data_IF_392923980733
#
_entry.id   IF_392923980733
#
_cell.length_a   1.000
_cell.length_b   1.000
_cell.length_c   1.000
_cell.angle_alpha   90.00
_cell.angle_beta   90.00
_cell.angle_gamma   90.00
#
_symmetry.space_group_name_H-M   'P 1'
#
loop_
_entity.id
_entity.type
_entity.pdbx_description
1 polymer ?
#
# COMPACT_ATOMS: atom_id res chain seq x y z
N UNK A 1 29.00 -3.47 25.34
CA UNK A 1 28.70 -4.51 25.40
C UNK A 1 28.10 -4.23 23.84
N UNK A 2 28.41 -4.61 22.85
CA UNK A 2 28.45 -4.64 21.68
C UNK A 2 27.66 -5.45 20.61
N UNK A 3 26.26 -5.17 20.76
CA UNK A 3 25.14 -6.20 19.93
C UNK A 3 25.55 -4.97 18.48
N UNK A 4 26.19 -5.79 17.52
CA UNK A 4 25.95 -5.73 16.27
C UNK A 4 24.05 -5.78 15.55
N UNK A 5 23.76 -4.46 15.01
CA UNK A 5 22.57 -4.43 14.27
C UNK A 5 22.94 -5.53 13.29
N UNK A 6 22.28 -6.45 12.89
CA UNK A 6 21.72 -7.05 11.60
C UNK A 6 20.82 -6.57 11.40
N UNK A 7 20.26 -5.91 9.98
CA UNK A 7 18.80 -5.76 9.60
C UNK A 7 18.27 -6.98 9.26
N UNK A 8 17.93 -7.86 10.56
CA UNK A 8 16.73 -9.18 10.83
C UNK A 8 15.76 -8.33 10.78
N UNK A 9 14.96 -8.78 10.15
CA UNK A 9 13.45 -8.16 10.26
C UNK A 9 12.97 -9.18 11.46
N UNK A 10 12.52 -8.24 12.71
CA UNK A 10 12.53 -9.00 13.86
C UNK A 10 10.78 -9.71 13.65
N UNK A 11 11.38 -11.16 13.27
CA UNK A 11 9.92 -12.52 13.51
C UNK A 11 10.84 -13.13 14.38
N UNK A 12 9.23 -12.69 15.60
CA UNK A 12 9.42 -13.40 16.38
C UNK A 12 7.86 -13.83 16.98
N UNK A 13 7.15 -14.95 17.16
CA UNK A 13 6.89 -16.40 17.01
C UNK A 13 5.78 -17.21 17.11
N UNK A 14 5.39 -18.68 17.00
CA UNK A 14 5.13 -19.38 17.90
C UNK A 14 3.55 -19.63 18.15
N UNK A 15 3.30 -21.23 18.10
CA UNK A 15 2.23 -21.85 18.40
C UNK A 15 0.65 -21.53 18.32
N UNK A 16 0.16 -22.06 17.18
CA UNK A 16 -1.09 -22.99 17.42
C UNK A 16 -1.63 -23.52 15.64
N UNK A 17 -1.40 -24.28 15.41
CA UNK A 17 -1.96 -24.52 14.03
C UNK A 17 -1.72 -26.10 14.01
N UNK A 18 -2.93 -26.91 14.94
CA UNK A 18 -3.84 -27.97 14.72
C UNK A 18 -5.52 -27.83 13.99
N UNK A 19 -5.69 -28.66 13.24
CA UNK A 19 -7.00 -28.48 12.40
C UNK A 19 -7.68 -27.62 11.20
N UNK A 20 -7.04 -27.27 10.48
CA UNK A 20 -8.56 -26.70 9.56
C UNK A 20 -8.85 -28.57 8.48
N UNK A 21 -10.12 -28.96 9.46
CA UNK A 21 -11.13 -29.70 9.01
C UNK A 21 -11.66 -28.78 7.99
N UNK A 22 -11.91 -29.23 6.28
CA UNK A 22 -12.66 -28.31 5.50
C UNK A 22 -13.79 -27.78 5.95
N UNK A 23 -13.66 -26.49 5.40
CA UNK A 23 -14.82 -25.86 5.43
C UNK A 23 -15.71 -26.09 3.79
N UNK A 24 -15.99 -27.13 3.21
CA UNK A 24 -16.41 -27.46 2.08
C UNK A 24 -17.78 -26.00 1.90
N UNK A 25 -17.12 -24.80 1.43
CA UNK A 25 -18.41 -24.14 1.73
C UNK A 25 -17.77 -22.61 0.33
N UNK A 26 -18.61 -22.46 -0.41
CA UNK A 26 -18.36 -21.57 -1.65
C UNK A 26 -18.02 -20.26 -0.67
N UNK A 27 -16.39 -19.48 -0.95
CA UNK A 27 -16.00 -18.14 -0.51
C UNK A 27 -16.97 -17.23 -1.54
N UNK A 28 -18.10 -17.23 -1.67
CA UNK A 28 -19.07 -16.36 -2.39
C UNK A 28 -19.19 -15.14 -1.27
N UNK A 29 -19.62 -14.06 -1.25
CA UNK A 29 -19.99 -13.28 -0.25
C UNK A 29 -21.72 -13.62 -0.58
N UNK A 30 -22.22 -13.06 0.81
CA UNK A 30 -23.57 -13.84 0.80
C UNK A 30 -24.55 -12.85 -0.76
N UNK A 31 -24.34 -12.42 -1.26
CA UNK A 31 -25.08 -11.81 -2.10
C UNK A 31 -24.64 -12.51 -3.52
N UNK A 32 -22.93 -13.27 -3.39
CA UNK A 32 -23.00 -13.95 -4.72
C UNK A 32 -21.78 -13.77 -5.64
N UNK A 33 -21.34 -11.90 -5.07
CA UNK A 33 -20.30 -11.51 -5.64
C UNK A 33 -18.99 -12.37 -5.19
N UNK A 34 -17.76 -11.90 -6.24
CA UNK A 34 -16.51 -11.87 -5.94
C UNK A 34 -15.97 -11.50 -4.20
N UNK A 35 -14.90 -12.06 -3.66
CA UNK A 35 -13.87 -11.42 -3.16
C UNK A 35 -13.31 -10.77 -3.47
N UNK A 36 -13.26 -9.70 -3.17
CA UNK A 36 -12.18 -8.43 -3.52
C UNK A 36 -10.93 -9.00 -2.43
N UNK A 37 -9.29 -9.23 -3.17
CA UNK A 37 -8.71 -9.23 -2.64
C UNK A 37 -7.13 -7.89 -2.99
N UNK A 38 -6.37 -7.89 -2.41
CA UNK A 38 -4.98 -7.26 -2.44
C UNK A 38 -3.97 -7.76 -2.43
N UNK A 39 -3.41 -7.02 -3.74
CA UNK A 39 -1.96 -8.17 -3.93
C UNK A 39 -0.80 -7.32 -3.76
N UNK A 40 -0.03 -7.85 -2.11
CA UNK A 40 1.10 -7.04 -1.87
C UNK A 40 2.33 -7.33 -2.67
N UNK A 41 2.95 -6.31 -3.78
CA UNK A 41 4.09 -6.03 -4.42
C UNK A 41 5.42 -6.06 -3.22
N UNK A 42 6.01 -7.01 -2.68
CA UNK A 42 6.84 -7.08 -2.03
C UNK A 42 8.12 -6.78 -2.63
N UNK A 43 8.83 -5.62 -2.70
CA UNK A 43 10.08 -5.21 -3.16
C UNK A 43 11.43 -5.72 -2.13
N UNK A 44 11.83 -7.26 -1.85
CA UNK A 44 12.96 -7.38 -0.99
C UNK A 44 14.30 -7.06 -2.22
N UNK A 45 15.57 -6.42 -1.64
CA UNK A 45 16.48 -6.04 -2.42
C UNK A 45 17.06 -7.00 -3.50
N UNK A 46 16.95 -8.12 -3.44
CA UNK A 46 17.14 -9.82 -3.91
C UNK A 46 16.30 -10.44 -4.67
N UNK A 47 15.11 -10.35 -4.76
CA UNK A 47 14.11 -11.10 -4.99
C UNK A 47 12.75 -10.92 -4.90
N UNK A 48 11.81 -10.94 -6.16
CA UNK A 48 10.43 -11.52 -6.16
C UNK A 48 9.89 -12.49 -5.39
N UNK A 49 8.84 -11.79 -4.72
CA UNK A 49 7.70 -12.86 -3.61
C UNK A 49 6.61 -12.43 -3.88
N UNK A 50 5.54 -13.19 -4.67
CA UNK A 50 4.08 -12.51 -4.30
C UNK A 50 3.87 -13.76 -3.24
N UNK A 51 3.60 -13.54 -2.42
CA UNK A 51 3.00 -14.03 -0.72
C UNK A 51 1.07 -14.16 -1.19
N UNK A 52 0.09 -15.30 -1.69
CA UNK A 52 -0.72 -15.71 -1.09
C UNK A 52 -0.58 -16.12 0.36
N UNK A 53 -2.16 -15.83 1.29
CA UNK A 53 -2.03 -16.10 2.37
C UNK A 53 -1.64 -17.70 2.92
N UNK A 54 -2.05 -18.58 1.62
CA UNK A 54 -2.27 -20.04 1.51
C UNK A 54 -0.39 -20.26 1.31
N UNK A 55 0.49 -19.32 1.04
CA UNK A 55 1.63 -19.92 0.75
C UNK A 55 2.83 -19.78 1.84
N UNK A 56 2.10 -18.59 2.89
CA UNK A 56 2.76 -18.80 3.89
C UNK A 56 2.33 -19.68 4.86
N UNK A 57 1.08 -20.78 4.77
CA UNK A 57 1.22 -21.59 5.36
C UNK A 57 1.66 -22.83 4.65
N UNK A 58 2.17 -22.89 3.23
CA UNK A 58 2.28 -24.07 2.71
C UNK A 58 3.76 -24.39 3.17
N UNK A 59 4.55 -23.19 3.71
CA UNK A 59 6.03 -22.79 4.38
C UNK A 59 5.97 -23.15 5.49
N UNK A 60 4.79 -23.05 6.06
CA UNK A 60 4.22 -23.29 7.43
C UNK A 60 4.17 -24.72 7.82
N UNK A 61 3.75 -25.66 6.64
CA UNK A 61 3.63 -26.93 6.70
C UNK A 61 4.66 -27.70 6.10
N UNK A 62 6.16 -27.04 5.97
CA UNK A 62 7.32 -27.75 5.32
C UNK A 62 6.93 -28.52 3.63
N UNK A 63 5.52 -27.55 3.44
CA UNK A 63 5.28 -27.76 2.03
C UNK A 63 6.36 -26.94 0.81
N UNK A 64 6.94 -27.95 -0.21
CA UNK A 64 7.58 -27.14 -1.31
C UNK A 64 6.86 -26.00 -1.37
N UNK A 65 7.02 -24.27 -1.01
CA UNK A 65 6.39 -22.84 -1.71
C UNK A 65 6.58 -23.17 -2.92
N UNK A 66 5.04 -22.31 -3.55
CA UNK A 66 4.85 -22.55 -4.96
C UNK A 66 6.04 -21.60 -5.08
N UNK A 67 6.59 -22.14 -6.40
CA UNK A 67 8.02 -21.65 -6.46
C UNK A 67 8.29 -20.21 -6.99
N UNK A 68 9.35 -19.21 -6.24
CA UNK A 68 9.37 -18.24 -6.47
C UNK A 68 9.52 -17.84 -7.89
N UNK A 69 8.87 -16.84 -8.38
CA UNK A 69 9.23 -16.33 -9.79
C UNK A 69 10.46 -16.76 -9.78
N UNK A 70 11.44 -17.20 -10.40
CA UNK A 70 12.94 -17.88 -11.08
C UNK A 70 13.55 -16.49 -11.59
N UNK A 71 13.24 -15.46 -11.02
CA UNK A 71 13.68 -14.12 -11.70
C UNK A 71 14.46 -13.98 -10.59
N UNK A 72 15.77 -13.75 -11.03
CA UNK A 72 16.87 -13.21 -10.44
C UNK A 72 17.23 -11.68 -10.77
N UNK A 73 15.97 -11.32 -11.00
CA UNK A 73 15.61 -9.32 -11.23
C UNK A 73 14.95 -8.93 -9.84
N UNK A 74 15.14 -7.85 -9.77
CA UNK A 74 14.03 -6.85 -9.24
C UNK A 74 13.14 -5.83 -10.29
N UNK A 75 12.26 -5.75 -9.30
CA UNK A 75 10.64 -5.36 -9.80
C UNK A 75 11.74 -4.47 -11.40
N UNK A 76 12.72 -3.42 -10.60
CA UNK A 76 13.10 -2.32 -11.84
C UNK A 76 13.69 -2.91 -12.66
N UNK A 77 14.21 -4.18 -12.87
CA UNK A 77 14.87 -4.95 -14.24
C UNK A 77 13.70 -5.77 -14.85
N UNK A 78 12.58 -5.65 -14.85
CA UNK A 78 11.60 -6.69 -15.24
C UNK A 78 11.25 -6.33 -16.95
N UNK A 79 11.32 -6.56 -17.75
CA UNK A 79 11.17 -6.10 -19.25
C UNK A 79 9.66 -6.34 -19.35
N UNK A 80 9.31 -6.01 -20.47
CA UNK A 80 7.49 -5.86 -21.01
C UNK A 80 6.88 -7.39 -20.75
N UNK A 81 8.03 -8.31 -21.52
CA UNK A 81 7.71 -9.64 -21.86
C UNK A 81 7.57 -10.49 -20.01
N UNK A 82 8.23 -10.06 -19.54
CA UNK A 82 8.36 -10.86 -18.31
C UNK A 82 7.31 -10.23 -16.89
N UNK A 83 6.01 -9.01 -17.38
CA UNK A 83 4.99 -8.14 -16.79
C UNK A 83 3.87 -9.17 -17.09
N UNK A 84 4.28 -9.64 -18.52
CA UNK A 84 3.22 -9.96 -18.96
C UNK A 84 3.17 -11.52 -18.35
N UNK A 85 3.95 -12.09 -18.55
CA UNK A 85 4.28 -13.58 -17.75
C UNK A 85 3.84 -13.53 -16.31
N UNK A 86 4.24 -12.29 -15.45
CA UNK A 86 4.14 -12.30 -13.99
C UNK A 86 2.54 -12.30 -14.08
N UNK A 87 1.89 -11.67 -14.85
CA UNK A 87 0.06 -11.46 -15.05
C UNK A 87 -0.52 -12.47 -15.37
N UNK A 88 -0.07 -13.19 -16.04
CA UNK A 88 -0.77 -14.63 -16.16
C UNK A 88 -0.50 -15.77 -15.44
N UNK A 89 0.80 -15.66 -14.55
CA UNK A 89 0.81 -16.53 -13.39
C UNK A 89 0.07 -16.01 -12.45
N UNK A 90 0.10 -14.96 -11.79
CA UNK A 90 -0.79 -14.00 -10.83
C UNK A 90 -2.36 -14.32 -11.38
N UNK A 91 -3.06 -14.14 -12.52
CA UNK A 91 -3.99 -14.71 -12.35
C UNK A 91 -4.42 -16.11 -12.64
N UNK A 92 -3.84 -17.03 -13.12
CA UNK A 92 -3.80 -18.44 -12.88
C UNK A 92 -3.55 -18.54 -11.30
N UNK A 93 -2.87 -18.45 -10.37
CA UNK A 93 -2.99 -18.34 -9.11
C UNK A 93 -4.36 -17.78 -8.46
N UNK A 94 -4.58 -16.65 -8.36
CA UNK A 94 -5.82 -16.48 -8.01
C UNK A 94 -7.04 -16.97 -8.37
N UNK A 95 -7.23 -17.84 -9.93
CA UNK A 95 -8.44 -18.63 -9.97
C UNK A 95 -8.33 -19.99 -9.40
N UNK A 96 -7.33 -20.29 -8.78
CA UNK A 96 -7.35 -21.69 -8.67
C UNK A 96 -7.26 -21.60 -7.25
N UNK A 97 -6.66 -20.49 -6.44
CA UNK A 97 -7.13 -20.91 -4.81
C UNK A 97 -8.11 -20.81 -4.25
N UNK A 98 -9.23 -19.95 -5.02
CA UNK A 98 -10.55 -20.32 -4.71
C UNK A 98 -11.14 -19.72 -5.73
N UNK A 99 -12.79 -20.75 -5.95
CA UNK A 99 -13.32 -20.03 -6.93
C UNK A 99 -13.88 -18.34 -6.56
N UNK A 100 -13.92 -17.52 -6.83
CA UNK A 100 -14.44 -16.34 -7.16
C UNK A 100 -13.97 -15.18 -6.41
N UNK A 101 -12.19 -14.75 -6.56
CA UNK A 101 -11.55 -14.18 -6.02
C UNK A 101 -11.33 -13.12 -6.83
N UNK A 102 -10.96 -11.71 -6.68
CA UNK A 102 -10.87 -10.69 -7.45
C UNK A 102 -9.56 -9.81 -7.12
N UNK A 103 -8.39 -9.21 -8.09
CA UNK A 103 -7.65 -8.70 -7.46
C UNK A 103 -8.17 -6.49 -7.81
N UNK A 104 -8.29 -6.43 -6.91
CA UNK A 104 -8.92 -4.58 -6.79
C UNK A 104 -7.92 -3.42 -6.85
N UNK A 105 -6.78 -4.02 -6.17
CA UNK A 105 -5.68 -2.94 -6.07
C UNK A 105 -4.57 -3.77 -5.86
N UNK A 106 -3.21 -3.49 -6.00
CA UNK A 106 -1.92 -3.73 -5.72
C UNK A 106 -0.88 -2.56 -4.81
N UNK A 107 -0.04 -3.24 -3.59
CA UNK A 107 0.33 -2.32 -2.70
C UNK A 107 1.76 -2.64 -2.97
N UNK A 108 2.72 -1.58 -2.50
CA UNK A 108 4.10 -1.55 -2.65
C UNK A 108 4.75 -0.87 -1.21
N UNK A 109 6.00 -0.79 -1.18
CA UNK A 109 6.55 -0.38 -0.32
C UNK A 109 7.84 0.60 -1.19
N UNK A 110 7.73 1.47 -1.35
CA UNK A 110 9.05 2.44 -2.50
C UNK A 110 9.76 3.68 -1.73
N UNK A 111 10.17 3.53 -0.33
CA UNK A 111 10.85 4.67 0.75
C UNK A 111 11.84 5.89 -0.18
N UNK A 112 12.59 5.15 -1.20
CA UNK A 112 13.59 5.54 -1.64
C UNK A 112 13.28 6.26 -3.30
N UNK A 113 11.90 6.16 -3.32
CA UNK A 113 11.36 6.92 -4.74
C UNK A 113 12.01 8.49 -4.49
N UNK A 114 12.07 9.00 -3.59
CA UNK A 114 12.33 10.60 -3.21
C UNK A 114 14.04 10.67 -3.51
N UNK A 115 14.85 9.42 -3.09
CA UNK A 115 16.05 9.37 -2.98
C UNK A 115 17.09 11.06 -3.93
N UNK A 116 17.92 11.31 -3.51
CA UNK A 116 18.54 12.69 -3.83
C UNK A 116 19.88 11.52 -4.71
N UNK A 117 19.46 12.81 -6.01
CA UNK A 117 20.30 12.21 -7.05
C UNK A 117 21.96 12.35 -6.91
N UNK A 118 22.25 12.79 -5.55
CA UNK A 118 24.05 12.63 -5.10
C UNK A 118 24.07 11.70 -4.59
N UNK A 119 23.34 10.65 -4.11
CA UNK A 119 23.10 9.23 -4.14
C UNK A 119 24.18 8.32 -5.52
N UNK A 120 25.45 7.52 -5.26
CA UNK A 120 26.04 6.81 -5.61
C UNK A 120 25.77 5.55 -6.72
N UNK A 121 24.40 5.47 -6.09
CA UNK A 121 23.27 4.08 -6.56
C UNK A 121 21.94 5.01 -7.11
N UNK A 122 21.13 4.53 -8.04
CA UNK A 122 20.48 5.15 -8.60
C UNK A 122 19.20 4.69 -7.78
N UNK A 123 18.85 4.46 -6.88
CA UNK A 123 18.21 4.06 -6.20
C UNK A 123 16.62 4.83 -5.98
N UNK A 124 16.49 6.11 -6.54
CA UNK A 124 15.48 6.50 -6.95
C UNK A 124 14.63 6.32 -8.64
N UNK A 125 15.75 6.14 -9.38
CA UNK A 125 15.34 5.99 -11.21
C UNK A 125 14.74 4.03 -11.10
N UNK A 126 15.28 3.41 -10.07
CA UNK A 126 15.22 1.83 -9.50
C UNK A 126 13.37 1.97 -9.30
N UNK A 127 13.41 2.93 -7.98
CA UNK A 127 11.88 2.91 -7.69
C UNK A 127 11.17 3.03 -8.64
N UNK A 128 11.35 4.20 -9.17
CA UNK A 128 10.68 5.02 -10.55
C UNK A 128 10.22 4.08 -11.65
N UNK A 129 11.31 3.16 -12.02
CA UNK A 129 11.01 2.19 -13.22
C UNK A 129 10.19 0.73 -11.98
N UNK A 130 10.36 0.36 -10.75
CA UNK A 130 9.69 -0.33 -10.38
C UNK A 130 8.34 -0.29 -10.07
N UNK A 131 7.85 0.98 -9.85
CA UNK A 131 6.49 1.62 -9.68
C UNK A 131 5.51 1.52 -11.37
N UNK A 132 6.37 2.11 -12.29
CA UNK A 132 6.36 2.02 -13.48
C UNK A 132 5.76 0.51 -13.68
N UNK A 133 6.43 -1.02 -13.66
CA UNK A 133 6.12 -1.79 -13.79
C UNK A 133 4.88 -2.52 -13.10
N UNK A 134 4.89 -1.54 -11.60
CA UNK A 134 3.35 -2.28 -11.53
C UNK A 134 2.36 -1.66 -11.55
N UNK A 135 2.46 -0.29 -12.35
CA UNK A 135 1.05 0.06 -13.00
C UNK A 135 1.29 -0.13 -13.95
N UNK A 136 1.79 -1.39 -14.88
CA UNK A 136 1.99 -1.98 -15.75
C UNK A 136 1.15 -3.30 -15.78
N UNK A 137 1.69 -3.61 -14.65
CA UNK A 137 0.96 -5.14 -14.41
C UNK A 137 -0.08 -4.77 -13.63
N UNK A 138 -0.88 -3.65 -13.24
CA UNK A 138 -2.45 -3.25 -12.92
C UNK A 138 -3.17 -3.48 -14.12
N UNK A 139 -2.45 -2.34 -14.82
CA UNK A 139 -3.11 -2.27 -16.23
C UNK A 139 -3.71 -3.73 -16.54
N UNK A 140 -2.59 -4.95 -16.93
CA UNK A 140 -2.47 -5.70 -17.70
C UNK A 140 -3.88 -6.66 -16.96
N UNK A 141 -3.62 -7.11 -16.02
CA UNK A 141 -4.91 -7.84 -14.43
C UNK A 141 -5.79 -7.04 -14.65
N UNK A 142 -5.86 -5.88 -15.31
CA UNK A 142 -7.58 -5.12 -15.59
C UNK A 142 -7.92 -5.54 -17.04
N UNK A 143 -7.06 -4.92 -18.13
CA UNK A 143 -7.85 -5.11 -19.28
C UNK A 143 -7.38 -7.03 -19.80
N UNK A 144 -6.22 -7.50 -19.44
CA UNK A 144 -6.30 -8.72 -20.31
C UNK A 144 -6.79 -10.40 -19.65
N UNK A 145 -7.10 -9.47 -18.26
CA UNK A 145 -7.61 -10.69 -17.42
C UNK A 145 -8.49 -10.41 -16.73
N UNK A 146 -9.21 -9.32 -16.45
CA UNK A 146 -10.39 -8.80 -15.92
C UNK A 146 -10.75 -8.53 -14.78
N UNK A 147 -9.26 -8.23 -14.18
CA UNK A 147 -9.53 -7.96 -12.77
C UNK A 147 -9.96 -6.74 -12.47
N UNK A 148 -10.67 -6.33 -11.74
CA UNK A 148 -10.96 -4.91 -11.34
C UNK A 148 -9.83 -3.78 -10.52
N UNK A 149 -9.11 -4.34 -11.02
CA UNK A 149 -7.67 -2.90 -10.10
C UNK A 149 -8.02 -2.09 -10.78
N UNK A 150 -7.97 -1.05 -9.75
CA UNK A 150 -8.37 -0.08 -10.01
C UNK A 150 -7.39 1.10 -9.21
N UNK A 151 -6.25 0.57 -8.39
CA UNK A 151 -5.35 1.44 -7.49
C UNK A 151 -3.91 0.64 -7.66
N UNK A 152 -3.15 1.34 -7.43
CA UNK A 152 -2.23 0.76 -6.90
C UNK A 152 -1.41 2.05 -5.67
N UNK A 153 -0.88 1.06 -4.40
CA UNK A 153 -1.40 1.80 -3.25
C UNK A 153 0.61 2.09 -3.21
N UNK A 154 1.02 3.22 -2.56
CA UNK A 154 2.32 2.99 -2.11
C UNK A 154 2.28 3.46 -1.00
N UNK A 155 3.35 3.08 -0.25
CA UNK A 155 3.91 3.67 0.52
C UNK A 155 5.12 4.32 0.88
N UNK A 156 5.09 5.83 0.75
CA UNK A 156 6.24 6.39 -0.14
C UNK A 156 7.14 7.42 0.50
N UNK A 157 8.52 6.96 0.19
CA UNK A 157 9.38 8.54 0.21
C UNK A 157 9.81 9.21 1.52
N UNK A 158 10.95 8.46 1.98
CA UNK A 158 11.74 8.44 3.34
C UNK A 158 12.38 9.89 3.04
N UNK A 159 12.74 10.36 4.38
CA UNK A 159 13.33 11.63 4.33
C UNK A 159 14.82 11.45 4.85
N UNK A 160 14.73 10.07 4.86
CA UNK A 160 16.33 9.64 5.39
C UNK A 160 17.34 10.16 4.16
N UNK A 161 18.50 10.88 4.37
CA UNK A 161 19.52 10.86 3.17
C UNK A 161 20.59 10.65 3.59
N UNK A 162 21.29 10.14 4.68
CA UNK A 162 22.37 9.97 5.29
C UNK A 162 22.63 9.80 6.51
N UNK A 163 23.50 8.12 7.17
CA UNK A 163 23.67 7.93 8.38
C UNK A 163 24.98 8.34 8.41
N UNK A 164 25.63 9.39 9.33
CA UNK A 164 26.75 10.14 9.39
C UNK A 164 27.83 9.65 10.73
N UNK A 165 28.80 9.13 10.52
CA UNK A 165 29.16 8.36 12.06
C UNK A 165 30.20 9.95 12.05
N UNK A 166 29.79 9.61 13.56
CA UNK A 166 30.51 10.93 14.32
C UNK A 166 31.20 9.87 15.56
N UNK A 167 32.53 10.72 15.82
CA UNK A 167 33.33 10.29 16.79
C UNK A 167 33.11 10.93 18.26
N UNK A 168 32.88 10.13 19.06
CA UNK A 168 32.64 10.66 20.01
C UNK A 168 33.93 10.52 20.56
N UNK A 169 33.64 11.97 22.10
CA UNK A 169 35.25 11.67 22.51
C UNK A 169 35.56 10.47 24.04
N UNK A 170 34.81 9.97 23.94
CA UNK A 170 34.53 8.79 25.12
C UNK A 170 34.91 7.17 24.12
N UNK A 171 35.05 7.36 22.69
CA UNK A 171 35.22 5.73 22.11
C UNK A 171 34.04 5.21 21.53
N UNK A 172 32.61 5.99 21.72
CA UNK A 172 31.65 5.66 21.23
C UNK A 172 31.21 6.01 20.00
N UNK A 173 30.83 4.95 18.93
CA UNK A 173 30.11 5.61 17.85
C UNK A 173 29.03 6.10 18.04
N UNK A 174 29.09 7.22 17.51
CA UNK A 174 27.67 8.17 17.40
C UNK A 174 27.13 8.11 16.04
N UNK A 175 26.03 8.37 16.06
CA UNK A 175 25.23 8.18 14.53
C UNK A 175 24.06 9.60 14.66
N UNK A 176 24.81 10.30 13.21
CA UNK A 176 23.83 11.73 13.07
C UNK A 176 22.96 11.20 12.03
N UNK A 177 21.64 11.22 12.06
CA UNK A 177 20.91 11.08 11.00
C UNK A 177 20.63 12.14 9.70
N UNK A 178 21.00 12.59 8.92
CA UNK A 178 20.47 13.39 7.77
C UNK A 178 19.21 13.60 7.68
N UNK A 179 18.26 14.19 7.78
CA UNK A 179 16.83 14.42 6.93
C UNK A 179 16.75 15.75 6.32
N UNK A 180 16.15 15.34 5.21
CA UNK A 180 15.67 16.11 4.01
C UNK A 180 14.64 16.72 4.55
N UNK A 181 13.94 18.26 3.90
CA UNK A 181 12.86 18.66 4.61
C UNK A 181 11.61 18.42 3.55
N UNK A 182 10.63 18.35 4.64
CA UNK A 182 9.12 17.98 3.76
C UNK A 182 8.87 18.27 2.21
N UNK A 183 9.26 19.44 2.29
CA UNK A 183 8.94 20.78 1.09
C UNK A 183 9.94 19.90 -0.27
N UNK A 184 11.05 19.45 0.27
CA UNK A 184 12.17 18.45 -0.62
C UNK A 184 11.32 17.70 -1.47
N UNK A 185 11.27 16.53 -0.17
CA UNK A 185 10.94 15.60 -0.54
C UNK A 185 9.47 15.16 -1.08
N UNK A 186 8.14 15.52 -1.08
CA UNK A 186 7.14 16.54 -1.54
C UNK A 186 7.49 16.16 -3.02
N UNK A 187 8.15 17.17 -3.46
CA UNK A 187 8.41 18.15 -4.70
C UNK A 187 9.01 17.01 -5.48
N UNK A 188 9.99 16.24 -5.10
CA UNK A 188 10.35 14.97 -5.91
C UNK A 188 9.80 13.82 -5.91
N UNK A 189 8.67 13.56 -5.11
CA UNK A 189 7.89 12.39 -4.64
C UNK A 189 7.21 12.42 -6.63
N UNK A 190 6.66 14.19 -6.07
CA UNK A 190 5.64 13.95 -7.66
C UNK A 190 6.73 13.75 -8.53
N UNK A 191 7.67 14.55 -9.05
CA UNK A 191 8.29 14.42 -9.80
C UNK A 191 8.20 12.98 -10.26
N UNK A 192 8.82 11.55 -9.09
CA UNK A 192 9.00 10.30 -9.96
C UNK A 192 7.90 9.96 -10.27
N UNK A 193 6.78 10.44 -9.59
CA UNK A 193 5.17 9.47 -9.24
C UNK A 193 4.86 10.12 -11.16
N UNK A 194 4.87 11.32 -11.83
CA UNK A 194 5.12 11.60 -12.96
C UNK A 194 6.13 11.04 -14.20
N UNK A 195 7.36 10.91 -13.44
CA UNK A 195 7.92 10.11 -14.38
C UNK A 195 7.57 8.24 -14.25
N UNK A 196 7.10 7.90 -13.21
CA UNK A 196 6.41 6.26 -13.39
C UNK A 196 5.35 6.28 -14.32
N UNK A 197 4.11 7.20 -13.99
CA UNK A 197 3.72 6.93 -14.99
C UNK A 197 4.06 7.46 -16.55
N UNK A 198 4.44 8.16 -16.91
CA UNK A 198 4.72 8.34 -18.31
C UNK A 198 5.66 7.34 -18.83
N UNK A 199 6.60 6.58 -18.31
CA UNK A 199 7.25 5.12 -18.15
C UNK A 199 5.64 4.42 -18.35
N UNK A 200 4.87 4.17 -17.41
CA UNK A 200 3.45 3.14 -17.60
C UNK A 200 3.23 2.99 -18.81
N UNK A 201 2.84 4.57 -19.18
CA UNK A 201 2.07 4.63 -20.70
C UNK A 201 2.61 5.02 -21.51
N UNK A 202 4.12 4.31 -21.54
CA UNK A 202 5.13 4.63 -22.84
C UNK A 202 4.41 3.29 -24.01
N UNK A 203 4.55 3.88 -25.17
CA UNK A 203 4.32 2.67 -26.90
C UNK A 203 3.03 2.95 -27.06
N UNK A 204 1.70 3.75 -26.37
CA UNK A 204 0.57 4.49 -26.88
C UNK A 204 -0.69 3.95 -26.00
N UNK A 205 0.03 3.67 -24.78
CA UNK A 205 -0.75 2.97 -23.87
C UNK A 205 -1.68 4.11 -23.71
N UNK A 206 -3.19 3.76 -23.72
CA UNK A 206 -3.78 5.32 -22.89
C UNK A 206 -3.77 5.32 -21.62
N UNK A 207 -3.23 6.51 -20.94
CA UNK A 207 -3.34 7.13 -19.66
C UNK A 207 -4.67 6.76 -18.84
N UNK A 208 -5.50 6.50 -19.49
CA UNK A 208 -6.69 6.09 -18.38
C UNK A 208 -6.84 4.54 -18.59
N UNK A 209 -6.25 4.34 -18.83
CA UNK A 209 -6.38 2.47 -18.55
C UNK A 209 -5.35 2.43 -17.68
N UNK A 210 -4.46 3.36 -17.44
CA UNK A 210 -3.58 3.01 -15.89
C UNK A 210 -4.05 3.34 -14.31
N UNK A 211 -4.13 1.87 -13.33
CA UNK A 211 -4.94 2.37 -12.27
C UNK A 211 -4.40 3.66 -11.61
N UNK A 212 -4.88 4.37 -10.60
CA UNK A 212 -4.33 5.37 -10.14
C UNK A 212 -3.38 4.98 -9.36
N UNK A 213 -2.59 6.03 -8.63
CA UNK A 213 -1.78 5.75 -7.29
C UNK A 213 -2.22 6.46 -6.33
N UNK A 214 -2.61 5.54 -4.98
CA UNK A 214 -2.99 5.72 -3.56
C UNK A 214 -1.68 5.92 -2.98
N UNK A 215 -1.07 7.23 -2.43
CA UNK A 215 -0.54 7.45 -1.60
C UNK A 215 -0.56 6.84 -0.19
N UNK A 216 -0.10 6.25 0.53
CA UNK A 216 -0.45 6.19 1.71
C UNK A 216 0.19 7.41 3.16
N UNK A 217 -0.27 7.75 4.04
CA UNK A 217 0.55 8.42 5.53
C UNK A 217 0.54 6.96 6.22
N UNK A 218 2.35 7.35 6.09
CA UNK A 218 3.10 6.25 7.03
C UNK A 218 3.26 7.02 9.03
N UNK A 219 2.75 7.06 10.06
CA UNK A 219 3.22 7.34 10.75
C UNK A 219 4.53 7.86 11.09
N UNK A 220 4.64 8.66 12.15
CA UNK A 220 6.20 8.93 12.56
C UNK A 220 6.72 10.25 11.78
N UNK A 221 7.76 10.53 12.32
CA UNK A 221 8.95 11.65 11.91
C UNK A 221 9.80 11.66 10.47
N UNK A 222 9.33 10.37 9.51
CA UNK A 222 10.43 9.69 8.58
C UNK A 222 9.74 10.13 6.81
N UNK A 223 8.49 10.15 6.62
CA UNK A 223 7.96 10.29 5.46
C UNK A 223 7.65 11.18 4.89
N UNK A 224 7.07 11.20 3.55
CA UNK A 224 6.82 12.62 2.85
C UNK A 224 4.87 12.61 3.49
N UNK A 225 4.73 11.66 3.42
CA UNK A 225 3.04 11.77 3.90
C UNK A 225 3.18 11.07 4.77
N UNK A 226 2.56 12.08 6.29
CA UNK A 226 3.05 11.30 7.39
C UNK A 226 2.15 12.10 9.06
N UNK A 227 1.43 13.16 8.65
CA UNK A 227 0.55 14.01 9.28
C UNK A 227 -0.63 14.91 8.30
N UNK A 228 -1.45 15.89 8.90
CA UNK A 228 -2.41 16.55 8.34
C UNK A 228 -1.66 17.76 7.31
N UNK A 229 -0.94 18.31 8.29
CA UNK A 229 -0.10 19.47 6.97
C UNK A 229 0.56 18.82 6.27
N UNK A 230 1.34 17.54 6.27
CA UNK A 230 1.87 16.74 5.25
C UNK A 230 1.13 16.57 4.26
N UNK A 231 -0.42 16.12 4.40
CA UNK A 231 -1.34 15.78 3.48
C UNK A 231 -1.89 17.07 2.70
N UNK A 232 -1.64 17.70 3.57
CA UNK A 232 -2.70 19.41 3.49
C UNK A 232 -1.46 20.06 1.91
N UNK A 233 -0.46 19.75 2.49
CA UNK A 233 0.97 20.33 1.43
C UNK A 233 0.65 19.59 -0.21
N UNK A 234 0.73 18.29 0.26
CA UNK A 234 0.52 17.68 -1.11
C UNK A 234 -0.02 17.67 -1.76
N UNK A 235 -1.67 17.78 -1.34
CA UNK A 235 -3.03 18.14 -1.83
C UNK A 235 -2.87 19.20 -2.86
N UNK A 236 -2.61 20.02 -2.12
CA UNK A 236 -2.44 21.46 -2.68
C UNK A 236 -1.36 21.34 -3.93
N UNK A 237 -0.49 20.58 -4.15
CA UNK A 237 0.53 20.75 -4.82
C UNK A 237 0.46 20.05 -5.76
N UNK A 238 -0.64 18.75 -5.77
CA UNK A 238 -1.10 17.94 -6.62
C UNK A 238 -2.29 18.47 -7.57
N UNK A 239 -2.86 19.70 -7.16
CA UNK A 239 -3.61 20.54 -8.18
C UNK A 239 -2.90 21.06 -8.67
N UNK A 240 -1.75 21.56 -8.30
CA UNK A 240 -0.47 22.58 -9.14
C UNK A 240 -0.01 21.84 -10.42
N UNK A 241 -0.02 20.16 -10.12
CA UNK A 241 0.50 19.12 -10.80
C UNK A 241 -0.58 18.58 -11.90
N UNK A 242 -1.09 19.15 -13.31
CA UNK A 242 -1.83 18.68 -13.68
C UNK A 242 -1.77 17.11 -14.57
N UNK A 243 -0.32 17.23 -14.62
CA UNK A 243 0.13 16.37 -15.67
C UNK A 243 0.04 14.95 -14.64
N UNK A 244 -0.21 15.16 -13.31
CA UNK A 244 0.07 13.33 -12.72
C UNK A 244 -1.88 13.71 -11.39
N UNK A 245 -2.35 15.01 -11.37
CA UNK A 245 -3.63 15.06 -10.83
C UNK A 245 -4.44 14.80 -10.56
N UNK A 246 -4.75 13.56 -11.62
CA UNK A 246 -5.93 12.64 -12.03
C UNK A 246 -5.40 11.32 -11.74
N UNK A 247 -4.49 10.93 -11.65
CA UNK A 247 -3.99 9.87 -11.52
C UNK A 247 -3.97 9.76 -9.74
N UNK A 248 -3.19 10.69 -9.10
CA UNK A 248 -2.65 10.80 -7.50
C UNK A 248 -3.58 11.25 -6.40
N UNK A 249 -3.90 9.54 -5.66
CA UNK A 249 -4.63 10.39 -3.94
C UNK A 249 -4.24 9.99 -3.38
N UNK A 250 -4.83 9.47 -1.98
CA UNK A 250 -4.64 9.37 -0.88
C UNK A 250 -5.17 7.85 -0.15
N UNK A 251 -4.28 7.02 0.06
CA UNK A 251 -4.95 5.38 0.67
C UNK A 251 -5.19 6.18 2.28
N UNK A 252 -6.07 6.07 2.67
CA UNK A 252 -6.30 6.30 4.42
C UNK A 252 -6.30 4.66 4.98
N UNK A 253 -5.46 4.53 5.47
CA UNK A 253 -5.37 3.32 6.60
C UNK A 253 -5.95 4.54 7.75
N UNK A 254 -6.92 4.10 8.63
CA UNK A 254 -7.64 4.51 9.24
C UNK A 254 -6.71 4.68 10.77
N UNK A 255 -6.03 3.35 10.86
CA UNK A 255 -5.19 3.13 12.46
C UNK A 255 -3.57 4.36 11.80
N UNK A 256 -3.44 4.35 10.91
CA UNK A 256 -2.12 5.10 10.69
C UNK A 256 -2.24 6.73 10.71
N UNK A 257 -3.64 7.12 10.31
CA UNK A 257 -4.09 8.35 10.38
C UNK A 257 -4.42 8.80 11.82
N UNK A 258 -4.87 8.09 12.66
CA UNK A 258 -5.36 8.21 13.79
C UNK A 258 -4.13 8.23 15.16
N UNK A 259 -2.92 7.30 14.56
CA UNK A 259 -1.89 7.10 15.26
C UNK A 259 -1.02 8.76 14.56
N UNK A 260 -0.88 9.04 13.29
CA UNK A 260 -0.91 10.59 13.42
C UNK A 260 -1.71 11.77 13.79
N UNK A 261 -2.57 11.27 14.36
CA UNK A 261 -3.18 12.59 15.20
C UNK A 261 -4.09 13.21 14.66
N UNK A 262 -4.63 12.49 13.46
CA UNK A 262 -4.99 13.27 12.36
C UNK A 262 -6.54 12.75 12.64
N UNK A 263 -7.71 13.62 12.67
CA UNK A 263 -9.04 13.62 12.99
C UNK A 263 -10.17 13.88 12.05
N UNK A 264 -10.89 13.29 12.44
CA UNK A 264 -12.07 13.47 10.95
C UNK A 264 -12.77 14.45 10.89
N UNK A 265 -12.33 15.68 11.95
CA UNK A 265 -12.71 16.90 11.77
C UNK A 265 -11.88 17.40 10.78
N UNK A 266 -10.69 17.56 11.24
CA UNK A 266 -9.61 17.88 10.01
C UNK A 266 -9.84 17.67 8.79
N UNK A 267 -10.46 16.31 8.49
CA UNK A 267 -10.53 15.64 6.73
C UNK A 267 -11.87 16.66 6.43
N UNK A 268 -12.58 16.84 6.94
CA UNK A 268 -13.81 17.07 6.64
C UNK A 268 -13.57 18.83 6.39
N UNK A 269 -13.06 19.60 7.11
CA UNK A 269 -12.70 20.38 7.12
C UNK A 269 -11.43 20.96 5.75
N UNK A 270 -11.25 19.77 5.64
CA UNK A 270 -10.07 20.40 4.57
C UNK A 270 -10.49 19.30 3.11
N UNK A 271 -11.52 19.76 2.25
CA UNK A 271 -11.78 19.13 0.78
C UNK A 271 -10.88 18.98 -0.13
N UNK A 272 -9.80 19.74 -0.17
CA UNK A 272 -8.62 18.87 -0.96
C UNK A 272 -8.39 17.63 -0.49
N UNK A 273 -8.05 17.50 0.68
CA UNK A 273 -7.46 16.07 1.34
C UNK A 273 -8.70 15.59 1.20
N UNK A 274 -9.90 15.24 1.55
CA UNK A 274 -11.06 14.56 1.86
C UNK A 274 -11.32 14.12 0.59
N UNK A 275 -11.66 14.99 -0.94
CA UNK A 275 -11.84 14.38 -2.20
C UNK A 275 -10.50 13.75 -3.03
N UNK A 276 -9.20 13.75 -2.58
CA UNK A 276 -8.41 12.86 -3.07
C UNK A 276 -8.16 11.70 -2.32
N UNK A 277 -9.05 11.15 -1.28
CA UNK A 277 -9.16 9.87 -0.80
C UNK A 277 -9.26 8.72 -1.43
N UNK A 278 -8.79 8.12 -2.02
CA UNK A 278 -9.25 6.71 -3.75
C UNK A 278 -9.40 5.65 -3.26
N UNK A 279 -8.61 5.20 -1.98
CA UNK A 279 -8.47 4.23 -1.80
C UNK A 279 -8.61 4.10 0.08
N UNK A 280 -8.75 2.98 0.79
CA UNK A 280 -9.04 3.09 2.07
C UNK A 280 -8.66 1.72 3.02
N UNK A 281 -7.84 1.31 3.98
CA UNK A 281 -7.79 0.32 5.07
C UNK A 281 -8.23 0.28 5.96
N UNK A 282 -8.52 -0.62 6.54
CA UNK A 282 -9.09 -0.70 7.98
C UNK A 282 -8.27 -1.87 8.87
N UNK A 283 -7.78 -1.06 9.82
CA UNK A 283 -6.75 -1.80 10.79
C UNK A 283 -6.92 -1.10 12.36
N UNK A 284 -7.07 -2.05 13.17
CA UNK A 284 -6.92 -1.61 14.85
C UNK A 284 -5.42 -0.65 14.96
N UNK A 285 -5.36 -0.42 16.26
CA UNK A 285 -4.43 -0.06 16.20
C UNK A 285 -3.61 -0.02 18.21
N UNK A 286 -3.06 0.03 18.70
CA UNK A 286 -2.66 -0.11 19.86
C UNK A 286 -2.53 1.26 20.50
N UNK A 287 -3.19 2.34 21.51
CA UNK A 287 -3.67 3.36 21.85
C UNK A 287 -2.15 3.82 22.54
N UNK A 288 -1.04 3.15 22.78
CA UNK A 288 0.16 3.33 23.21
C UNK A 288 1.51 2.92 22.55
N UNK A 289 1.14 2.78 21.30
CA UNK A 289 2.23 1.97 20.31
C UNK A 289 2.14 2.25 19.18
N UNK A 290 3.36 2.71 18.43
CA UNK A 290 3.35 2.79 16.93
C UNK A 290 3.59 1.04 16.45
N UNK A 291 1.86 0.40 16.37
CA UNK A 291 1.94 -0.77 16.47
C UNK A 291 0.23 -0.50 15.82
N UNK A 292 0.26 -0.12 14.31
CA UNK A 292 -0.84 -0.21 13.66
C UNK A 292 -1.13 -1.68 13.80
N UNK A 293 -2.29 -2.49 12.38
CA UNK A 293 -2.74 -3.32 11.92
C UNK A 293 -2.88 -4.84 12.85
N UNK A 294 -3.49 -4.55 14.42
CA UNK A 294 -4.07 -5.12 15.20
C UNK A 294 -5.87 -5.13 15.36
N UNK A 295 -5.81 -6.24 15.64
CA UNK A 295 -7.45 -7.03 15.88
C UNK A 295 -8.01 -5.13 16.76
N UNK A 296 -9.16 -4.94 16.35
CA UNK A 296 -9.73 -3.73 16.70
C UNK A 296 -10.41 -4.10 18.26
N UNK A 297 -10.10 -3.64 19.40
CA UNK A 297 -10.69 -3.66 20.56
C UNK A 297 -12.44 -3.55 20.10
N UNK A 298 -13.20 -4.39 20.99
CA UNK A 298 -14.76 -4.00 20.47
C UNK A 298 -15.08 -2.32 21.03
N UNK A 299 -14.46 -2.36 21.91
CA UNK A 299 -15.11 -0.65 22.32
C UNK A 299 -14.11 0.53 21.51
N UNK A 300 -13.45 0.38 20.45
CA UNK A 300 -13.25 1.19 19.68
C UNK A 300 -13.59 0.63 18.22
N UNK A 301 -14.89 0.26 17.94
CA UNK A 301 -15.89 0.63 16.82
C UNK A 301 -16.57 1.59 16.89
N UNK A 302 -16.53 2.15 18.29
CA UNK A 302 -17.16 3.65 17.87
C UNK A 302 -16.63 4.52 17.44
N UNK A 303 -15.39 4.80 17.83
CA UNK A 303 -14.35 5.55 17.28
C UNK A 303 -14.28 5.28 16.15
N UNK A 304 -14.42 4.22 14.99
CA UNK A 304 -14.09 4.50 13.82
C UNK A 304 -15.17 4.31 12.84
N UNK A 305 -16.80 4.44 13.28
CA UNK A 305 -18.06 4.81 12.99
C UNK A 305 -17.97 6.46 11.84
N UNK A 306 -17.52 7.04 12.75
CA UNK A 306 -17.08 8.92 11.69
C UNK A 306 -16.23 8.46 10.34
N UNK A 307 -15.61 7.53 10.67
CA UNK A 307 -14.10 7.54 9.79
C UNK A 307 -15.44 6.03 8.33
N UNK A 308 -16.14 5.35 8.49
CA UNK A 308 -16.57 4.45 7.99
C UNK A 308 -17.67 5.06 7.68
N UNK A 309 -18.20 6.39 8.18
CA UNK A 309 -19.31 7.02 7.49
C UNK A 309 -18.79 7.80 5.84
N UNK A 310 -17.69 8.51 6.75
CA UNK A 310 -16.77 9.13 5.39
C UNK A 310 -16.95 8.15 3.62
N UNK A 311 -15.63 7.23 4.46
CA UNK A 311 -15.76 6.03 3.46
C UNK A 311 -17.19 5.69 2.27
N UNK A 312 -18.40 5.34 3.55
CA UNK A 312 -19.54 5.38 2.77
C UNK A 312 -19.67 6.78 1.84
N UNK A 313 -19.78 7.90 2.62
CA UNK A 313 -20.30 9.11 1.73
C UNK A 313 -19.23 9.69 0.47
N UNK A 314 -18.04 8.97 0.35
CA UNK A 314 -17.38 9.10 -0.44
C UNK A 314 -17.55 8.47 -1.55
N UNK A 315 -18.81 7.29 -1.33
CA UNK A 315 -19.13 6.59 -2.68
C UNK A 315 -20.86 7.28 -3.31
N UNK A 316 -20.99 8.29 -2.22
CA UNK A 316 -22.21 9.23 -2.67
C UNK A 316 -22.67 9.77 -4.23
N UNK A 317 -23.31 9.50 -4.77
CA UNK A 317 -23.55 10.46 -6.02
C UNK A 317 -23.11 11.91 -5.74
N UNK A 318 -23.03 12.30 -5.23
CA UNK A 318 -23.01 13.92 -4.81
C UNK A 318 -21.11 14.01 -4.72
N UNK A 319 -20.71 13.27 -3.64
CA UNK A 319 -19.36 13.18 -4.02
C UNK A 319 -18.14 12.71 -5.36
N UNK A 320 -19.02 11.99 -5.75
CA UNK A 320 -18.73 11.28 -7.37
C UNK A 320 -19.16 12.29 -8.18
N UNK A 321 -20.32 12.80 -8.44
CA UNK A 321 -20.28 13.88 -8.89
C UNK A 321 -18.94 15.16 -9.19
N UNK A 322 -18.98 15.46 -7.49
CA UNK A 322 -17.77 16.17 -7.73
C UNK A 322 -16.48 15.94 -8.10
N UNK A 323 -16.01 14.74 -8.08
CA UNK A 323 -14.77 14.13 -8.15
C UNK A 323 -14.65 14.20 -9.70
N UNK A 324 -15.52 13.96 -10.42
CA UNK A 324 -15.91 13.98 -11.84
C UNK A 324 -15.75 15.41 -12.46
N UNK A 325 -16.56 16.14 -11.82
CA UNK A 325 -16.14 17.83 -12.52
C UNK A 325 -14.77 18.11 -12.43
N UNK A 326 -14.21 18.08 -10.84
CA UNK A 326 -12.79 17.94 -10.61
C UNK A 326 -11.30 17.58 -11.60
N UNK A 327 -12.32 16.45 -12.29
CA UNK A 327 -11.36 15.06 -12.87
C UNK A 327 -10.37 14.71 -12.10
N UNK A 328 -10.42 14.37 -10.58
CA UNK A 328 -10.11 13.53 -9.24
C UNK A 328 -10.32 12.21 -10.03
N UNK A 329 -9.33 11.45 -9.53
CA UNK A 329 -9.49 9.64 -9.45
C UNK A 329 -10.50 9.54 -8.20
N UNK A 330 -11.20 8.56 -8.93
CA UNK A 330 -12.58 7.88 -8.37
C UNK A 330 -11.87 7.14 -6.68
N UNK A 331 -12.82 7.30 -6.02
CA UNK A 331 -12.56 6.02 -4.58
C UNK A 331 -13.09 5.08 -5.71
N UNK A 332 -11.77 3.86 -5.14
CA UNK A 332 -12.13 2.57 -5.12
C UNK A 332 -13.34 1.91 -5.20
N UNK A 333 -14.20 2.49 -3.68
CA UNK A 333 -15.16 1.80 -3.54
C UNK A 333 -15.00 0.35 -2.60
N UNK A 334 -13.55 0.10 -2.02
CA UNK A 334 -12.69 -0.96 -1.85
C UNK A 334 -12.59 -0.17 0.18
N UNK A 335 -12.77 -1.16 1.03
CA UNK A 335 -12.50 -0.84 2.56
C UNK A 335 -11.46 -2.48 2.20
N UNK A 336 -10.44 -2.27 2.25
CA UNK A 336 -9.45 -3.26 2.73
C UNK A 336 -9.62 -3.18 4.22
N UNK A 337 -8.67 -4.69 4.53
CA UNK A 337 -8.76 -4.78 5.74
C UNK A 337 -6.85 -5.21 5.65
N UNK A 338 -6.32 -4.40 6.84
CA UNK A 338 -4.75 -4.59 7.24
C UNK A 338 -4.59 -5.20 8.38
N UNK A 339 -3.97 -6.45 8.79
CA UNK A 339 -3.61 -7.00 9.84
C UNK A 339 -2.18 -8.28 9.95
N UNK A 340 -1.64 -7.04 9.66
CA UNK A 340 -0.11 -7.71 10.17
C UNK A 340 0.12 -8.34 11.58
N UNK A 341 -0.05 -8.25 12.80
CA UNK A 341 -0.80 -8.19 13.90
C UNK A 341 -1.71 -9.18 14.31
N UNK A 342 -2.15 -9.53 13.33
CA UNK A 342 -3.31 -10.49 13.98
C UNK A 342 -2.71 -11.70 14.24
N UNK A 343 -3.45 -12.57 15.79
CA UNK A 343 -2.70 -13.60 16.13
C UNK A 343 -3.23 -14.78 15.55
N UNK A 344 -4.19 -14.96 15.03
CA UNK A 344 -4.90 -15.86 13.73
C UNK A 344 -5.85 -15.63 13.35
N UNK A 345 -5.89 -16.15 12.16
CA UNK A 345 -6.97 -15.95 11.00
C UNK A 345 -8.77 -15.61 11.56
N UNK A 346 -8.69 -16.27 12.61
CA UNK A 346 -10.49 -16.31 13.23
C UNK A 346 -10.76 -15.18 13.11
N UNK A 347 -9.56 -13.93 13.75
CA UNK A 347 -10.12 -12.46 14.32
C UNK A 347 -9.91 -11.73 13.03
N UNK A 348 -9.46 -12.27 11.86
CA UNK A 348 -9.44 -11.25 10.25
C UNK A 348 -10.62 -11.65 9.68
N UNK A 349 -11.68 -12.96 10.08
CA UNK A 349 -12.91 -13.21 9.52
C UNK A 349 -13.40 -12.65 10.61
N UNK A 350 -13.46 -12.38 11.30
CA UNK A 350 -14.50 -11.69 12.32
C UNK A 350 -14.88 -10.02 12.12
N UNK A 351 -13.43 -9.68 11.90
CA UNK A 351 -13.30 -8.11 11.84
C UNK A 351 -14.13 -7.84 10.48
N UNK A 352 -13.83 -8.50 8.98
CA UNK A 352 -14.82 -8.66 7.84
C UNK A 352 -16.29 -8.58 8.02
N UNK A 353 -16.14 -9.95 9.18
CA UNK A 353 -17.67 -9.85 9.11
C UNK A 353 -18.68 -8.47 10.15
N UNK A 354 -17.70 -8.02 10.67
CA UNK A 354 -18.64 -6.51 12.00
C UNK A 354 -18.56 -5.65 10.67
N UNK A 355 -17.09 -5.22 9.87
CA UNK A 355 -16.63 -4.00 9.00
C UNK A 355 -18.27 -4.45 7.97
N UNK A 356 -18.21 -5.58 7.49
CA UNK A 356 -19.28 -5.94 6.41
C UNK A 356 -20.86 -5.24 6.90
N UNK A 357 -21.21 -5.72 8.25
CA UNK A 357 -22.21 -5.28 9.11
C UNK A 357 -22.37 -3.84 9.07
N UNK A 358 -21.26 -3.03 8.80
CA UNK A 358 -21.51 -1.47 9.25
C UNK A 358 -21.28 -0.80 8.12
N UNK A 359 -20.72 -1.15 6.54
CA UNK A 359 -20.81 0.13 6.30
C UNK A 359 -22.07 -1.02 4.81
#
# INVERSE_FOLDING_TARGET
>A
MITSFSTQGIFYSKKTFGAFDRIDGECRSSDGRPTAVELYVAMEPDLLHWKFEEEARALHEGRPSLRPLNCAKTFSELSPTDIVKAAGEIDANVRSSEKGREIVALATFLPEIVASDRRVNPSRQDAVRALANIITLGRLLRKDFGHPVSTVEIVAGSRFESLKGRASGNGERKYEVCLETISTIQARLLQSLEQALQLACSGGTQRDDCPAIALELEPGGYFAVRNIDSLTSLANALDQTPAISDKVGFNLDISHWRISGVTIQEIQSNPNVQYRIIHSHFSGHHRCAHFGDCVPAPAEWDNFTPWLTLLRDLMSPKEMAIRQHKRLPMFSGCVSVEMEAARNVDSIVEIVRQLHSRL
#
